data_IF_627458819258
#
_entry.id   IF_627458819258
#
_cell.length_a   1.000
_cell.length_b   1.000
_cell.length_c   1.000
_cell.angle_alpha   90.00
_cell.angle_beta   90.00
_cell.angle_gamma   90.00
#
_symmetry.space_group_name_H-M   'P 1'
#
loop_
_entity.id
_entity.type
_entity.pdbx_description
1 polymer ?
#
# COMPACT_ATOMS: atom_id res chain seq x y z
N UNK A 1 5.68 5.89 -27.23
CA UNK A 1 6.01 7.02 -26.31
C UNK A 1 5.93 5.63 -24.86
N UNK A 2 6.51 4.66 -24.51
CA UNK A 2 6.34 4.20 -23.63
C UNK A 2 7.66 3.98 -22.63
N UNK A 3 8.49 5.13 -23.28
CA UNK A 3 9.75 6.14 -22.42
C UNK A 3 9.98 6.26 -21.01
N UNK A 4 8.77 6.60 -20.39
CA UNK A 4 8.82 7.58 -19.74
C UNK A 4 8.19 6.79 -18.13
N UNK A 5 7.19 5.82 -18.09
CA UNK A 5 6.46 5.37 -17.55
C UNK A 5 6.77 3.83 -16.71
N UNK A 6 6.64 3.19 -17.94
CA UNK A 6 6.82 1.91 -17.77
C UNK A 6 7.99 1.11 -17.61
N UNK A 7 8.91 1.82 -19.05
CA UNK A 7 10.64 1.21 -19.24
C UNK A 7 11.03 1.54 -17.77
N UNK A 8 11.21 2.40 -17.19
CA UNK A 8 11.60 3.29 -16.30
C UNK A 8 11.01 3.15 -14.72
N UNK A 9 10.09 1.99 -14.41
CA UNK A 9 9.71 1.30 -13.35
C UNK A 9 10.03 0.11 -13.51
N UNK A 10 9.62 -0.55 -14.71
CA UNK A 10 10.96 -1.79 -15.07
C UNK A 10 12.41 -1.82 -14.26
N UNK A 11 13.21 -0.63 -14.82
CA UNK A 11 14.61 -0.80 -14.60
C UNK A 11 14.42 -0.64 -13.50
N UNK A 12 14.01 0.00 -12.12
CA UNK A 12 13.95 0.31 -11.12
C UNK A 12 13.42 -1.21 -10.40
N UNK A 13 12.82 -1.87 -10.70
CA UNK A 13 12.29 -3.00 -10.19
C UNK A 13 13.50 -3.76 -10.57
N UNK A 14 14.07 -4.02 -11.29
CA UNK A 14 15.12 -5.20 -11.68
C UNK A 14 16.51 -4.75 -10.93
N UNK A 15 16.40 -3.47 -10.28
CA UNK A 15 17.99 -2.80 -9.58
C UNK A 15 17.26 -3.12 -8.61
N UNK A 16 16.23 -3.03 -8.04
CA UNK A 16 15.75 -3.37 -6.40
C UNK A 16 15.47 -4.86 -6.10
N UNK A 17 15.54 -5.39 -7.38
CA UNK A 17 15.69 -7.18 -7.33
C UNK A 17 17.01 -7.12 -6.95
N UNK A 18 18.30 -7.24 -7.66
CA UNK A 18 19.60 -7.05 -7.40
C UNK A 18 19.75 -6.80 -6.40
N UNK A 19 19.56 -5.45 -5.41
CA UNK A 19 20.19 -4.59 -4.33
C UNK A 19 19.30 -5.36 -3.06
N UNK A 20 17.98 -5.22 -2.89
CA UNK A 20 17.18 -6.16 -2.12
C UNK A 20 16.82 -7.60 -2.35
N UNK A 21 17.14 -8.38 -3.16
CA UNK A 21 16.84 -9.71 -3.49
C UNK A 21 15.12 -9.88 -3.44
N UNK A 22 15.12 -10.67 -5.12
CA UNK A 22 13.54 -11.36 -5.27
C UNK A 22 12.45 -12.12 -3.58
N UNK A 23 12.97 -12.27 -2.75
CA UNK A 23 12.61 -13.06 -1.75
C UNK A 23 11.90 -11.66 -0.64
N UNK A 24 12.82 -10.53 -0.74
CA UNK A 24 12.06 -9.51 0.62
C UNK A 24 11.30 -8.17 -0.03
N UNK A 25 12.15 -7.86 -1.68
CA UNK A 25 11.07 -7.00 -2.32
C UNK A 25 9.58 -7.08 -2.27
N UNK A 26 8.74 -8.25 -2.14
CA UNK A 26 7.48 -8.23 -2.07
C UNK A 26 6.71 -7.78 -0.35
N UNK A 27 7.65 -8.06 0.41
CA UNK A 27 7.46 -7.51 1.66
C UNK A 27 7.81 -5.94 1.79
N UNK A 28 8.84 -5.38 1.04
CA UNK A 28 8.53 -3.96 1.13
C UNK A 28 7.81 -3.37 0.25
N UNK A 29 7.35 -4.07 -0.87
CA UNK A 29 6.50 -3.60 -1.81
C UNK A 29 4.81 -3.80 -0.71
N UNK A 30 4.94 -4.38 -0.40
CA UNK A 30 3.51 -4.24 0.87
C UNK A 30 3.45 -3.51 1.48
N UNK A 31 4.56 -2.69 2.40
CA UNK A 31 4.35 -2.06 3.25
C UNK A 31 4.50 -0.66 2.88
N UNK A 32 5.17 -0.25 1.00
CA UNK A 32 5.12 0.81 0.97
C UNK A 32 3.77 1.04 0.09
N UNK A 33 3.12 -0.15 -0.42
CA UNK A 33 1.59 0.40 -1.28
C UNK A 33 0.70 0.64 0.57
N UNK A 34 0.83 -0.23 1.81
CA UNK A 34 0.28 0.51 2.79
C UNK A 34 0.25 1.36 3.02
N UNK A 35 1.78 2.19 3.30
CA UNK A 35 1.66 3.24 3.75
C UNK A 35 1.03 4.52 2.66
N UNK A 36 1.50 4.14 1.47
CA UNK A 36 0.99 4.90 0.27
C UNK A 36 -0.21 5.19 0.21
N UNK A 37 -1.47 4.15 0.33
CA UNK A 37 -2.53 3.93 0.23
C UNK A 37 -3.30 4.78 1.43
N UNK A 38 -2.75 4.53 2.64
CA UNK A 38 -3.20 5.07 3.94
C UNK A 38 -2.58 6.85 3.65
N UNK A 39 -1.67 7.34 3.35
CA UNK A 39 -1.30 8.68 2.66
C UNK A 39 -2.29 9.63 2.03
N UNK A 40 -2.57 8.62 0.85
CA UNK A 40 -3.83 9.03 -0.39
C UNK A 40 -4.99 9.51 0.50
N UNK A 41 -5.24 8.80 1.15
CA UNK A 41 -6.64 9.04 2.01
C UNK A 41 -6.29 10.09 2.66
N UNK A 42 -5.22 10.45 3.57
CA UNK A 42 -5.25 11.73 4.29
C UNK A 42 -4.93 12.67 3.64
N UNK A 43 -4.62 12.34 2.43
CA UNK A 43 -4.43 13.61 1.44
C UNK A 43 -5.91 13.86 0.99
N UNK A 44 -6.92 13.04 0.94
CA UNK A 44 -7.66 13.48 0.49
C UNK A 44 -9.01 13.82 1.33
N UNK A 45 -9.11 13.13 2.52
CA UNK A 45 -9.37 14.00 3.84
C UNK A 45 -9.13 15.56 3.72
N UNK A 46 -7.47 15.54 3.77
CA UNK A 46 -7.34 17.16 4.02
C UNK A 46 -7.94 18.45 2.96
N UNK A 47 -7.94 17.58 1.43
CA UNK A 47 -8.68 17.86 0.83
C UNK A 47 -9.78 17.94 0.72
N UNK A 48 -10.73 17.11 1.28
CA UNK A 48 -11.74 17.66 1.49
C UNK A 48 -12.46 18.68 2.61
N UNK A 49 -11.54 18.68 4.04
CA UNK A 49 -11.81 20.16 4.87
C UNK A 49 -11.53 21.49 3.98
N UNK A 50 -10.01 20.74 3.08
CA UNK A 50 -9.58 22.46 2.91
C UNK A 50 -10.43 23.09 1.48
N UNK A 51 -11.24 21.94 0.33
CA UNK A 51 -11.79 22.24 -0.47
C UNK A 51 -13.25 23.23 0.27
N UNK A 52 -13.39 22.62 1.63
CA UNK A 52 -14.67 23.24 2.02
C UNK A 52 -14.57 24.39 2.94
N UNK A 53 -13.04 24.81 3.21
CA UNK A 53 -12.54 25.98 4.10
C UNK A 53 -12.80 26.86 3.02
N UNK A 54 -11.91 26.63 1.60
CA UNK A 54 -11.67 27.46 0.57
C UNK A 54 -12.06 27.42 -0.45
N UNK A 55 -13.35 28.54 -0.38
CA UNK A 55 -14.53 29.07 -1.06
C UNK A 55 -13.37 29.46 -2.18
N UNK A 56 -12.83 29.31 -3.15
CA UNK A 56 -12.22 29.40 -5.06
C UNK A 56 -11.25 30.09 -5.03
N UNK A 57 -10.57 30.79 -3.73
CA UNK A 57 -9.39 31.97 -4.14
C UNK A 57 -8.07 31.48 -4.01
N UNK A 58 -7.83 30.38 -2.78
CA UNK A 58 -6.34 30.11 -2.67
C UNK A 58 -6.37 28.72 -4.15
N UNK A 59 -6.68 28.16 -4.10
CA UNK A 59 -6.80 26.95 -5.23
C UNK A 59 -6.32 27.16 -6.70
N UNK A 60 -6.52 28.74 -6.95
CA UNK A 60 -6.01 29.35 -7.94
C UNK A 60 -4.38 29.89 -7.76
N UNK A 61 -4.35 30.07 -6.48
CA UNK A 61 -3.06 30.43 -6.14
C UNK A 61 -1.92 28.97 -6.07
N UNK A 62 -2.26 27.86 -5.35
CA UNK A 62 -1.27 26.95 -5.19
C UNK A 62 -1.76 26.29 -6.35
N UNK A 63 -2.41 26.19 -8.07
CA UNK A 63 -2.46 25.67 -8.78
C UNK A 63 -1.48 26.63 -9.58
N UNK A 64 -1.26 28.12 -9.48
CA UNK A 64 -0.25 28.76 -9.72
C UNK A 64 1.21 28.26 -9.52
N UNK A 65 1.51 28.87 -8.52
CA UNK A 65 2.93 27.95 -7.72
C UNK A 65 3.03 26.88 -8.40
N UNK A 66 2.56 25.63 -7.67
CA UNK A 66 2.47 24.48 -9.12
C UNK A 66 2.86 24.63 -10.22
N UNK A 67 2.42 25.40 -11.38
CA UNK A 67 2.58 25.80 -12.48
C UNK A 67 3.90 25.89 -12.77
N UNK A 68 4.00 27.25 -11.82
CA UNK A 68 5.77 27.87 -11.81
C UNK A 68 6.51 26.88 -11.52
N UNK A 69 6.14 26.09 -10.21
CA UNK A 69 7.37 25.14 -10.23
C UNK A 69 7.73 23.51 -10.87
N UNK A 70 6.56 23.42 -11.72
CA UNK A 70 6.13 22.57 -12.70
C UNK A 70 7.30 23.23 -14.15
N UNK A 71 7.03 24.39 -14.56
CA UNK A 71 7.67 24.85 -15.73
C UNK A 71 9.13 24.96 -15.33
N UNK A 72 9.63 25.43 -14.12
CA UNK A 72 11.10 25.49 -13.70
C UNK A 72 11.83 24.08 -13.72
N UNK A 73 11.08 23.19 -13.32
CA UNK A 73 11.70 21.64 -13.29
C UNK A 73 11.71 21.56 -14.70
N UNK A 74 10.68 21.34 -15.69
CA UNK A 74 10.98 21.49 -17.40
C UNK A 74 12.21 21.99 -17.82
N UNK A 75 12.28 23.21 -17.53
CA UNK A 75 13.44 24.40 -17.88
C UNK A 75 14.62 23.77 -17.54
N UNK A 76 15.10 23.33 -16.26
CA UNK A 76 16.30 22.70 -15.47
C UNK A 76 15.82 21.40 -16.19
N UNK A 77 15.10 20.13 -16.30
CA UNK A 77 15.63 18.97 -17.02
C UNK A 77 15.99 19.35 -18.77
N UNK A 78 15.31 20.18 -19.40
CA UNK A 78 15.66 20.64 -20.62
C UNK A 78 16.96 20.99 -21.07
N UNK A 79 17.75 21.70 -19.68
CA UNK A 79 19.00 22.29 -19.62
C UNK A 79 20.18 21.17 -19.02
N UNK A 80 19.33 20.30 -18.07
CA UNK A 80 20.36 19.16 -17.77
C UNK A 80 20.49 18.26 -19.24
N UNK A 81 19.58 17.55 -19.86
CA UNK A 81 19.62 16.70 -21.17
C UNK A 81 20.42 16.98 -21.91
N UNK A 82 20.26 18.44 -22.50
CA UNK A 82 21.20 18.91 -23.37
C UNK A 82 22.50 19.59 -23.07
N UNK A 83 22.85 19.13 -22.01
CA UNK A 83 24.22 18.95 -20.84
C UNK A 83 24.79 17.74 -21.09
N UNK A 84 23.98 16.74 -20.48
CA UNK A 84 24.35 15.26 -20.71
C UNK A 84 24.07 14.80 -22.19
N UNK A 85 23.77 15.38 -23.02
CA UNK A 85 23.78 14.51 -24.71
C UNK A 85 25.52 14.64 -25.41
N UNK A 86 25.98 15.56 -24.66
CA UNK A 86 27.29 15.84 -25.29
C UNK A 86 27.99 14.67 -24.22
N UNK A 87 27.76 14.31 -23.51
CA UNK A 87 28.86 13.03 -22.54
C UNK A 87 28.04 11.59 -23.40
N UNK A 88 26.61 11.43 -23.10
CA UNK A 88 26.23 10.34 -24.12
C UNK A 88 26.55 9.91 -24.89
N UNK A 89 26.33 11.22 -26.16
CA UNK A 89 26.93 10.98 -27.62
C UNK A 89 28.52 10.06 -27.49
N UNK A 90 29.44 10.88 -26.68
CA UNK A 90 30.76 10.42 -26.55
C UNK A 90 31.03 9.21 -25.62
N UNK A 91 29.72 9.02 -24.47
CA UNK A 91 29.82 6.91 -23.51
C UNK A 91 29.04 6.42 -25.35
N UNK A 92 28.43 6.60 -25.60
CA UNK A 92 27.74 5.61 -26.65
C UNK A 92 28.94 5.15 -27.66
N UNK A 93 29.43 6.37 -28.32
CA UNK A 93 30.18 5.23 -29.09
C UNK A 93 31.69 4.86 -28.86
N UNK A 94 32.01 5.39 -27.59
CA UNK A 94 32.92 4.86 -26.79
C UNK A 94 32.74 3.16 -25.85
N UNK A 95 31.67 2.96 -25.91
CA UNK A 95 31.10 2.02 -25.77
C UNK A 95 30.56 0.75 -26.68
N UNK A 96 30.00 1.58 -27.90
CA UNK A 96 29.26 0.16 -28.70
C UNK A 96 30.90 -0.20 -29.20
N UNK A 97 32.09 0.75 -29.40
CA UNK A 97 33.30 0.15 -30.00
C UNK A 97 34.03 -1.34 -29.38
N UNK A 98 33.51 -1.42 -27.88
CA UNK A 98 33.85 -2.30 -27.05
C UNK A 98 32.81 -3.74 -27.47
N UNK A 99 31.74 -3.20 -27.93
CA UNK A 99 30.16 -4.38 -28.11
C UNK A 99 30.33 -5.25 -29.19
N UNK A 100 30.96 -4.46 -30.22
CA UNK A 100 31.41 -5.20 -31.71
C UNK A 100 32.17 -6.65 -31.47
N UNK A 101 32.75 -6.94 -30.36
CA UNK A 101 33.74 -7.94 -29.96
C UNK A 101 33.36 -8.84 -29.70
N UNK A 102 31.81 -9.29 -28.96
CA UNK A 102 30.75 -10.58 -28.09
C UNK A 102 30.11 -11.08 -29.06
N UNK A 103 29.10 -10.45 -29.93
CA UNK A 103 28.01 -11.39 -30.53
C UNK A 103 28.34 -11.49 -31.79
N UNK A 104 29.23 -12.83 -32.16
CA UNK A 104 29.17 -13.91 -32.96
C UNK A 104 28.92 -15.25 -32.22
N UNK A 105 27.55 -15.74 -32.50
CA UNK A 105 27.57 -17.27 -32.79
C UNK A 105 25.50 -17.81 -32.60
N UNK A 106 25.11 -18.11 -33.21
CA UNK A 106 24.25 -19.46 -33.58
C UNK A 106 22.60 -18.43 -33.19
N UNK A 107 21.99 -18.92 -34.25
CA UNK A 107 20.43 -19.49 -34.28
C UNK A 107 19.95 -20.69 -34.02
N UNK A 108 18.48 -21.11 -33.76
CA UNK A 108 18.34 -22.32 -34.68
C UNK A 108 16.83 -22.04 -34.25
N UNK A 109 16.03 -21.94 -35.58
CA UNK A 109 14.61 -22.39 -36.27
C UNK A 109 14.12 -24.08 -35.52
N UNK A 110 13.07 -24.09 -35.05
CA UNK A 110 12.79 -25.57 -35.48
C UNK A 110 10.60 -25.36 -35.30
N UNK A 111 10.51 -26.16 -36.48
CA UNK A 111 9.33 -26.36 -37.28
C UNK A 111 8.63 -27.38 -36.37
N UNK A 112 6.67 -27.64 -35.99
CA UNK A 112 5.47 -28.60 -36.06
C UNK A 112 6.29 -30.02 -36.95
N UNK A 113 5.59 -31.01 -35.55
CA UNK A 113 5.16 -32.58 -36.36
C UNK A 113 3.72 -32.59 -35.59
N UNK A 114 2.91 -33.40 -36.33
CA UNK A 114 1.66 -34.18 -36.23
C UNK A 114 1.44 -35.20 -35.08
N UNK A 115 0.21 -35.21 -34.92
CA UNK A 115 -0.31 -36.48 -34.31
C UNK A 115 -2.11 -36.48 -33.81
N UNK A 116 -2.72 -37.78 -34.97
CA UNK A 116 -3.73 -37.85 -34.68
C UNK A 116 -4.53 -38.05 -33.41
N UNK A 117 -6.02 -38.06 -33.22
CA UNK A 117 -6.90 -38.43 -32.77
C UNK A 117 -7.86 -38.01 -32.79
N UNK A 118 -8.83 -39.02 -33.99
CA UNK A 118 -10.08 -39.03 -34.02
C UNK A 118 -10.99 -39.36 -32.72
N UNK A 119 -12.16 -38.47 -32.39
CA UNK A 119 -13.11 -39.05 -31.49
C UNK A 119 -13.26 -38.93 -30.25
N UNK A 120 -13.52 -37.12 -29.86
CA UNK A 120 -14.06 -37.09 -28.71
C UNK A 120 -15.94 -35.93 -29.36
N UNK A 121 -17.46 -36.09 -29.22
CA UNK A 121 -18.08 -35.34 -29.74
C UNK A 121 -18.19 -34.49 -29.06
N UNK A 122 -18.23 -33.27 -29.76
CA UNK A 122 -19.05 -32.03 -29.34
C UNK A 122 -20.10 -31.63 -28.53
N UNK A 123 -19.98 -31.10 -27.12
CA UNK A 123 -20.93 -29.94 -26.63
C UNK A 123 -20.82 -29.55 -25.24
N UNK A 124 -19.67 -28.14 -25.08
CA UNK A 124 -20.29 -27.49 -23.93
C UNK A 124 -20.68 -26.31 -23.93
N UNK A 125 -21.94 -26.05 -24.71
CA UNK A 125 -23.13 -25.62 -24.36
C UNK A 125 -23.90 -25.64 -22.70
N UNK A 126 -23.79 -24.55 -21.77
CA UNK A 126 -24.57 -23.97 -21.06
C UNK A 126 -24.14 -23.34 -19.99
N UNK A 127 -24.09 -21.79 -20.77
CA UNK A 127 -24.43 -20.79 -19.41
C UNK A 127 -24.16 -20.66 -18.01
N UNK A 128 -22.82 -19.71 -18.32
CA UNK A 128 -22.54 -19.51 -16.49
C UNK A 128 -23.88 -18.79 -16.20
N UNK A 129 -24.55 -18.83 -15.49
CA UNK A 129 -25.39 -17.99 -14.79
C UNK A 129 -25.39 -17.02 -14.34
N UNK A 130 -25.39 -15.70 -14.82
CA UNK A 130 -25.01 -14.49 -14.41
C UNK A 130 -26.03 -14.34 -13.23
N UNK A 131 -25.64 -14.76 -11.89
CA UNK A 131 -26.36 -14.91 -11.05
C UNK A 131 -26.80 -13.40 -10.81
N UNK A 132 -27.60 -12.53 -10.85
CA UNK A 132 -27.83 -11.16 -10.75
C UNK A 132 -28.25 -11.48 -9.09
N UNK A 133 -27.06 -10.47 -8.63
CA UNK A 133 -27.24 -10.22 -7.11
C UNK A 133 -27.84 -9.10 -6.69
N UNK A 134 -29.14 -9.56 -6.02
CA UNK A 134 -30.26 -8.80 -5.86
C UNK A 134 -29.91 -7.72 -4.71
N UNK A 135 -29.46 -6.19 -5.33
CA UNK A 135 -28.97 -4.82 -4.26
C UNK A 135 -29.73 -4.68 -3.04
N UNK A 136 -31.08 -5.21 -3.41
CA UNK A 136 -32.09 -4.70 -2.47
C UNK A 136 -31.60 -5.37 -0.83
N UNK A 137 -31.12 -6.78 -0.82
CA UNK A 137 -30.56 -7.64 0.65
C UNK A 137 -29.54 -6.49 0.86
N UNK A 138 -29.53 -5.55 0.57
CA UNK A 138 -28.26 -4.90 1.36
C UNK A 138 -28.55 -4.73 2.67
N UNK A 139 -29.90 -3.96 3.19
CA UNK A 139 -30.01 -3.18 4.36
C UNK A 139 -30.45 -3.52 5.46
N UNK A 140 -30.20 -5.10 5.97
CA UNK A 140 -30.87 -5.67 6.95
C UNK A 140 -29.37 -6.17 7.82
N UNK A 141 -28.32 -5.88 7.52
CA UNK A 141 -26.88 -6.30 7.77
C UNK A 141 -26.65 -5.49 8.62
N UNK A 142 -26.87 -5.19 9.98
CA UNK A 142 -26.43 -4.73 10.91
C UNK A 142 -24.97 -4.69 10.61
N UNK A 143 -23.80 -3.67 10.66
CA UNK A 143 -22.44 -3.58 10.75
C UNK A 143 -21.94 -4.96 12.20
N UNK A 144 -20.92 -5.19 11.37
CA UNK A 144 -20.00 -5.66 12.68
C UNK A 144 -19.64 -4.68 14.00
N UNK A 145 -18.93 -4.01 13.40
CA UNK A 145 -18.79 -2.74 14.43
C UNK A 145 -19.79 -2.36 15.48
N UNK A 146 -21.24 -2.70 14.88
CA UNK A 146 -21.92 -2.22 16.03
C UNK A 146 -22.63 -3.25 16.99
N UNK A 147 -22.46 -4.44 16.22
CA UNK A 147 -22.84 -5.56 17.35
C UNK A 147 -21.50 -5.14 18.46
N UNK A 148 -20.72 -4.88 18.55
CA UNK A 148 -19.66 -4.98 19.24
C UNK A 148 -19.46 -3.54 20.28
N UNK A 149 -20.10 -2.96 19.88
CA UNK A 149 -20.21 -1.42 20.49
C UNK A 149 -21.63 -1.08 21.72
N UNK A 150 -22.23 -2.11 21.36
CA UNK A 150 -23.95 -2.24 22.06
C UNK A 150 -23.52 -2.98 23.65
N UNK A 151 -22.65 -3.64 23.62
CA UNK A 151 -22.32 -4.80 24.78
C UNK A 151 -21.84 -3.70 25.84
N UNK A 152 -22.52 -3.13 26.43
CA UNK A 152 -22.07 -2.56 27.45
C UNK A 152 -22.74 -3.87 28.63
N UNK A 153 -22.02 -3.96 29.14
CA UNK A 153 -21.50 -4.94 30.34
C UNK A 153 -22.39 -3.97 31.75
N UNK A 154 -23.23 -4.54 32.06
CA UNK A 154 -24.05 -3.96 33.59
C UNK A 154 -23.72 -5.34 34.07
N UNK A 155 -22.54 -5.35 34.63
CA UNK A 155 -22.43 -5.81 35.81
C UNK A 155 -22.15 -5.18 36.76
N UNK A 156 -23.40 -4.68 37.12
CA UNK A 156 -22.73 -3.98 38.46
C UNK A 156 -22.59 -5.34 39.70
N UNK A 157 -21.18 -5.25 39.83
CA UNK A 157 -21.12 -6.54 40.95
C UNK A 157 -21.21 -5.58 42.41
N UNK A 158 -21.40 -5.07 43.04
CA UNK A 158 -22.14 -4.70 44.35
C UNK A 158 -20.94 -5.02 45.18
N UNK A 159 -19.59 -4.78 45.17
CA UNK A 159 -18.94 -5.14 46.06
C UNK A 159 -18.62 -3.99 47.15
N UNK A 160 -19.52 -4.65 47.91
CA UNK A 160 -19.80 -3.94 49.55
C UNK A 160 -18.32 -4.66 50.02
N UNK A 161 -17.07 -3.68 50.58
CA UNK A 161 -16.36 -3.89 51.29
C UNK A 161 -16.43 -4.42 52.61
N UNK A 162 -16.59 -5.61 53.41
CA UNK A 162 -16.94 -6.25 54.51
C UNK A 162 -15.72 -5.37 55.27
N UNK A 163 -15.93 -4.39 55.87
CA UNK A 163 -15.01 -3.97 57.19
C UNK A 163 -14.59 -5.24 58.03
N UNK A 164 -13.74 -5.73 57.83
CA UNK A 164 -12.93 -6.36 58.93
C UNK A 164 -12.49 -5.44 60.13
N UNK A 165 -13.97 -5.30 61.49
CA UNK A 165 -13.39 -5.08 62.69
C UNK A 165 -12.40 -5.77 62.84
N UNK A 166 -11.10 -5.21 63.41
CA UNK A 166 -10.04 -5.91 63.88
C UNK A 166 -10.23 -5.80 65.49
N UNK A 167 -10.63 -6.46 66.32
CA UNK A 167 -10.39 -6.21 67.66
C UNK A 167 -8.81 -6.35 68.53
N UNK A 168 -8.44 -5.19 68.79
CA UNK A 168 -7.08 -4.95 69.46
C UNK A 168 -7.11 -5.99 70.60
N UNK A 169 -6.81 -7.04 70.75
CA UNK A 169 -5.74 -7.86 72.04
C UNK A 169 -4.75 -7.01 72.50
N UNK A 170 -4.44 -7.29 73.68
CA UNK A 170 -3.37 -6.45 75.09
C UNK A 170 -3.95 -5.25 74.90
N UNK A 171 -4.39 -4.93 76.34
CA UNK A 171 -4.09 -4.25 77.18
C UNK A 171 -4.94 -3.90 78.48
N UNK A 172 -4.70 -5.57 78.90
CA UNK A 172 -4.77 -5.96 80.37
C UNK A 172 -3.92 -5.21 81.50
N UNK A 173 -4.16 -4.13 81.60
CA UNK A 173 -3.78 -3.35 83.10
C UNK A 173 -3.71 -4.53 84.02
N UNK A 174 -2.31 -4.66 84.70
CA UNK A 174 -1.75 -5.04 85.52
C UNK A 174 -2.71 -4.04 86.85
N UNK A 175 -3.83 -4.83 87.61
CA UNK A 175 -4.27 -3.57 89.22
C UNK A 175 -3.88 -4.43 90.00
N UNK A 176 -2.72 -4.13 90.99
CA UNK A 176 -2.32 -4.68 92.02
C UNK A 176 -3.78 -4.30 93.35
N UNK A 177 -3.95 -4.89 93.96
CA UNK A 177 -4.56 -4.60 95.34
C UNK A 177 -4.62 -5.68 96.46
N UNK A 178 -4.08 -5.70 97.49
CA UNK A 178 -3.72 -6.60 98.80
C UNK A 178 -3.11 -7.71 99.32
N UNK A 179 -2.15 -7.73 100.24
CA UNK A 179 -1.82 -6.56 100.97
C UNK A 179 -1.00 -7.99 101.73
#
# INVERSE_FOLDING_TARGET
MFDLGLTKMAMIGVVALVVLGPKRLPGVARTAGALFGRAQRYVDDVKAEVARELELDSLKRMRGEFESSARDVENKVHNVLRSQESELDNTWKSGTSMSDTVTGSEGRDLTSVYGDTSGIPMNIRNASQTKHRNWRVKQAAIPSWYKHAIVRRTRQLSRTPRTVRRSPETMRRRVSFFS
#
